data_IF_375759958596
#
_entry.id   IF_375759958596
#
_cell.length_a   1.000
_cell.length_b   1.000
_cell.length_c   1.000
_cell.angle_alpha   90.00
_cell.angle_beta   90.00
_cell.angle_gamma   90.00
#
_symmetry.space_group_name_H-M   'P 1'
#
loop_
_entity.id
_entity.type
_entity.pdbx_description
1 polymer ?
#
# COMPACT_ATOMS: atom_id res chain seq x y z
N UNK A 1 -10.87 1.11 -4.78
CA UNK A 1 -10.61 1.71 -4.08
C UNK A 1 -9.38 2.74 -4.04
N UNK A 2 -8.02 1.78 -4.50
CA UNK A 2 -7.36 2.35 -4.58
C UNK A 2 -6.79 2.72 -5.81
N UNK A 3 -5.72 3.76 -6.42
CA UNK A 3 -5.48 4.45 -7.82
C UNK A 3 -3.92 4.09 -8.04
N UNK A 4 -3.26 4.42 -9.00
CA UNK A 4 -1.98 4.63 -9.30
C UNK A 4 -1.32 5.97 -9.79
N UNK A 5 -0.46 6.84 -8.96
CA UNK A 5 -0.36 8.27 -9.65
C UNK A 5 0.98 7.76 -10.24
N UNK A 6 1.30 8.45 -11.53
CA UNK A 6 2.64 8.20 -12.02
C UNK A 6 2.97 9.90 -11.97
N UNK A 7 4.31 9.78 -11.25
CA UNK A 7 5.17 11.22 -10.48
C UNK A 7 6.68 10.89 -10.95
N UNK A 8 6.72 11.37 -11.90
CA UNK A 8 8.20 11.53 -13.09
C UNK A 8 8.56 10.02 -13.35
N UNK A 9 9.19 9.58 -12.93
CA UNK A 9 9.88 8.07 -13.27
C UNK A 9 9.24 7.23 -12.41
N UNK A 10 8.01 7.57 -11.60
CA UNK A 10 7.63 6.31 -9.55
C UNK A 10 6.53 6.30 -10.20
N UNK A 11 6.07 5.44 -9.44
CA UNK A 11 4.65 4.86 -9.50
C UNK A 11 4.45 5.29 -7.60
N UNK A 12 3.26 5.68 -7.30
CA UNK A 12 2.67 5.97 -6.37
C UNK A 12 1.56 5.56 -6.34
N UNK A 13 0.72 4.71 -5.04
CA UNK A 13 -0.77 4.22 -5.10
C UNK A 13 -0.80 5.71 -3.81
N UNK A 14 -2.21 5.51 -4.45
CA UNK A 14 -3.54 6.77 -3.20
C UNK A 14 -4.47 5.95 -2.93
N UNK A 15 -4.92 5.67 -1.92
CA UNK A 15 -6.61 5.07 -1.69
C UNK A 15 -6.85 5.38 -0.17
N UNK A 16 -8.20 5.21 0.56
CA UNK A 16 -8.85 5.27 1.71
C UNK A 16 -8.91 4.58 2.36
N UNK A 17 -9.11 4.71 3.97
CA UNK A 17 -9.58 3.81 4.61
C UNK A 17 -10.47 4.25 5.78
N UNK A 18 -11.45 4.38 6.03
CA UNK A 18 -12.52 4.83 7.18
C UNK A 18 -12.46 6.37 6.73
N UNK A 19 -12.79 6.78 5.36
CA UNK A 19 -12.59 8.50 4.78
C UNK A 19 -10.97 9.52 5.33
N UNK A 20 -10.02 8.56 5.69
CA UNK A 20 -8.51 9.19 5.53
C UNK A 20 -8.16 8.86 4.50
N UNK A 21 -7.34 9.75 3.13
CA UNK A 21 -6.44 9.82 2.77
C UNK A 21 -5.12 9.35 2.76
N UNK A 22 -5.09 8.13 2.05
CA UNK A 22 -3.66 7.85 2.07
C UNK A 22 -2.92 7.57 1.51
N UNK A 23 -1.82 7.84 0.73
CA UNK A 23 -0.86 8.31 -0.25
C UNK A 23 0.76 7.40 -0.10
N UNK A 24 1.71 5.98 -1.15
CA UNK A 24 2.67 5.90 -0.93
C UNK A 24 3.24 5.62 -2.17
N UNK A 25 4.39 5.86 -2.20
CA UNK A 25 5.40 5.66 -3.24
C UNK A 25 5.45 4.05 -3.40
N UNK A 26 5.84 3.54 -4.25
CA UNK A 26 6.15 2.29 -4.79
C UNK A 26 7.61 2.29 -5.32
N UNK A 27 8.27 3.62 -5.25
CA UNK A 27 9.37 3.11 -5.65
C UNK A 27 9.81 2.34 -6.43
N UNK A 28 9.10 2.31 -7.51
CA UNK A 28 9.25 1.59 -8.55
C UNK A 28 8.82 2.52 -10.20
N UNK A 29 9.75 2.09 -11.02
CA UNK A 29 9.46 2.29 -12.45
C UNK A 29 9.19 1.94 -13.71
N UNK A 30 8.67 0.22 -12.61
CA UNK A 30 8.00 -0.80 -13.26
C UNK A 30 6.72 -0.75 -13.47
N UNK A 31 6.00 -0.38 -14.72
CA UNK A 31 4.03 -0.14 -14.80
C UNK A 31 3.59 -1.07 -14.04
N UNK A 32 4.23 -2.55 -14.39
CA UNK A 32 3.79 -3.78 -14.54
C UNK A 32 3.66 -4.18 -12.88
N UNK A 33 5.18 -3.70 -12.53
CA UNK A 33 5.34 -4.32 -10.75
C UNK A 33 3.91 -2.97 -9.53
N UNK A 34 3.75 -1.72 -10.48
CA UNK A 34 3.03 -0.83 -9.83
C UNK A 34 1.15 -0.92 -9.89
N UNK A 35 1.00 -1.84 -11.16
CA UNK A 35 -0.01 -2.32 -11.54
C UNK A 35 -0.18 -4.00 -10.63
N UNK A 36 0.57 -4.59 -10.22
CA UNK A 36 0.18 -5.53 -9.21
C UNK A 36 0.31 -5.48 -7.95
N UNK A 37 0.55 -4.37 -7.23
CA UNK A 37 0.99 -3.84 -5.93
C UNK A 37 -0.47 -3.34 -6.08
N UNK A 38 -1.20 -2.12 -6.93
CA UNK A 38 -2.29 -1.71 -7.03
C UNK A 38 -3.79 -3.31 -6.68
N UNK A 39 -3.44 -4.08 -7.94
CA UNK A 39 -4.51 -5.20 -7.31
C UNK A 39 -4.26 -5.89 -5.95
N UNK A 40 -3.27 -5.78 -5.50
CA UNK A 40 -3.03 -6.60 -3.73
C UNK A 40 -3.42 -5.54 -3.16
N UNK A 41 -3.00 -4.33 -3.11
CA UNK A 41 -3.80 -3.55 -1.94
C UNK A 41 -5.69 -3.56 -1.88
N UNK A 42 -5.93 -3.34 -3.96
CA UNK A 42 -7.29 -2.99 -3.74
C UNK A 42 -8.24 -4.50 -3.56
N UNK A 43 -7.97 -5.61 -3.39
CA UNK A 43 -7.85 -6.95 -2.61
C UNK A 43 -8.33 -7.14 -1.54
N UNK A 44 -6.86 -6.15 -0.70
CA UNK A 44 -6.82 -6.14 0.87
C UNK A 44 -7.51 -5.40 1.14
N UNK A 45 -7.65 -4.30 0.86
CA UNK A 45 -8.50 -3.38 1.15
C UNK A 45 -10.37 -4.04 1.43
N UNK A 46 -10.73 -4.48 -0.20
CA UNK A 46 -11.90 -5.23 0.61
C UNK A 46 -12.24 -6.07 1.34
N UNK A 47 -11.38 -6.63 2.02
CA UNK A 47 -11.21 -7.48 2.50
C UNK A 47 -11.21 -7.04 4.07
N UNK A 48 -10.37 -6.08 3.87
CA UNK A 48 -10.56 -5.05 5.25
C UNK A 48 -11.97 -4.51 5.74
N UNK A 49 -12.75 -3.69 4.49
CA UNK A 49 -14.04 -3.43 4.67
C UNK A 49 -15.14 -4.53 5.30
N UNK A 50 -14.90 -5.70 4.77
CA UNK A 50 -15.42 -7.02 5.20
C UNK A 50 -14.96 -7.50 6.41
N UNK A 51 -14.17 -6.83 7.41
CA UNK A 51 -13.86 -7.74 8.26
C UNK A 51 -12.98 -8.82 8.49
N UNK A 52 -12.71 -9.32 7.67
CA UNK A 52 -11.91 -10.43 7.22
C UNK A 52 -10.48 -10.18 7.22
N UNK A 53 -9.82 -8.90 7.36
CA UNK A 53 -8.39 -8.52 7.53
C UNK A 53 -8.54 -7.36 8.52
N UNK A 54 -7.46 -7.38 9.81
CA UNK A 54 -7.77 -6.74 10.52
C UNK A 54 -5.94 -5.83 10.23
N UNK A 55 -6.13 -4.29 10.65
CA UNK A 55 -4.87 -3.99 11.05
C UNK A 55 -4.66 -4.25 12.46
N UNK A 56 -3.53 -4.73 12.75
CA UNK A 56 -2.99 -4.91 14.33
C UNK A 56 -3.05 -3.03 15.18
N UNK A 57 -3.48 -3.36 16.03
CA UNK A 57 -4.07 -2.15 16.73
C UNK A 57 -2.86 -0.96 17.46
N UNK A 58 -2.00 -1.60 17.46
CA UNK A 58 -0.53 -0.84 17.63
C UNK A 58 0.23 -0.63 16.69
N UNK A 59 0.13 -1.00 15.28
CA UNK A 59 0.74 -0.54 14.08
C UNK A 59 0.92 0.91 13.50
N UNK A 60 1.76 1.27 13.94
CA UNK A 60 2.01 2.73 12.91
C UNK A 60 2.32 2.59 11.53
N UNK A 61 1.78 2.91 10.64
CA UNK A 61 1.28 2.72 9.22
C UNK A 61 2.20 1.95 8.67
N UNK A 62 3.23 1.49 9.18
CA UNK A 62 3.75 -0.19 8.90
C UNK A 62 3.22 -1.52 8.00
N UNK A 63 1.47 -1.95 8.89
CA UNK A 63 0.74 -2.81 8.24
C UNK A 63 0.68 -2.65 6.76
N UNK A 64 0.58 -1.58 6.18
CA UNK A 64 0.62 -1.84 4.56
C UNK A 64 1.55 -2.70 3.85
N UNK A 65 3.05 -2.90 4.04
CA UNK A 65 3.90 -3.47 3.43
C UNK A 65 3.63 -4.94 3.51
N UNK A 66 3.29 -5.75 4.86
CA UNK A 66 2.44 -6.50 4.48
C UNK A 66 1.21 -6.97 3.57
N UNK A 67 0.16 -5.67 3.11
CA UNK A 67 -0.25 -5.79 2.13
C UNK A 67 0.02 -5.72 1.27
N UNK A 68 0.79 -5.48 0.57
CA UNK A 68 1.55 -5.17 -0.74
C UNK A 68 2.39 -6.44 -0.93
N UNK A 69 2.90 -7.28 0.04
CA UNK A 69 4.00 -8.26 -0.11
C UNK A 69 5.55 -7.85 -0.25
N UNK A 70 5.58 -6.04 -0.01
CA UNK A 70 6.78 -5.46 0.13
C UNK A 70 7.76 -6.07 1.20
N UNK A 71 8.54 -6.70 1.08
CA UNK A 71 9.80 -6.77 2.16
C UNK A 71 10.00 -5.60 2.82
N UNK A 72 9.54 -5.22 4.01
CA UNK A 72 9.96 -3.79 4.76
C UNK A 72 11.51 -4.50 4.89
N UNK A 73 12.64 -3.58 4.52
CA UNK A 73 13.98 -3.20 5.07
C UNK A 73 13.89 -2.20 5.77
N UNK A 74 14.04 -2.77 6.96
CA UNK A 74 14.25 -1.57 8.45
C UNK A 74 15.42 -0.14 7.70
N UNK A 75 15.01 1.08 8.05
CA UNK A 75 15.94 1.49 7.72
C UNK A 75 16.90 1.40 9.23
N UNK A 76 17.98 0.48 8.98
CA UNK A 76 19.07 0.95 10.45
C UNK A 76 19.24 2.07 9.98
N UNK A 77 18.97 3.18 10.58
CA UNK A 77 19.48 4.72 11.01
C UNK A 77 20.94 4.24 12.00
N UNK A 78 21.93 4.40 11.39
CA UNK A 78 22.63 4.61 12.54
C UNK A 78 22.93 5.54 13.96
#
# INVERSE_FOLDING_TARGET
MASLEKRGNQFRIVFWIRGKRFSRSLKTASERAAQASLVRLDDNLRRFELGLLALPDDADPVPYHLWLGATYEPRTDV
#
